data_IF_682717189169
#
_entry.id   IF_682717189169
#
_cell.length_a   1.000
_cell.length_b   1.000
_cell.length_c   1.000
_cell.angle_alpha   90.00
_cell.angle_beta   90.00
_cell.angle_gamma   90.00
#
_symmetry.space_group_name_H-M   'P 1'
#
loop_
_entity.id
_entity.type
_entity.pdbx_description
1 polymer ?
#
# COMPACT_ATOMS: atom_id res chain seq x y z
N UNK A 1 -21.81 2.19 -15.95
CA UNK A 1 -20.64 2.64 -14.81
C UNK A 1 -19.65 3.20 -15.55
N UNK A 2 -19.18 4.44 -15.31
CA UNK A 2 -17.86 4.38 -16.75
C UNK A 2 -16.79 4.16 -16.00
N UNK A 3 -15.92 3.37 -16.71
CA UNK A 3 -14.61 2.67 -16.34
C UNK A 3 -13.66 3.86 -15.78
N UNK A 4 -13.62 3.78 -14.78
CA UNK A 4 -12.09 4.50 -14.05
C UNK A 4 -10.80 4.22 -14.26
N UNK A 5 -10.41 4.99 -14.96
CA UNK A 5 -8.79 4.87 -15.45
C UNK A 5 -7.79 4.96 -14.07
N UNK A 6 -7.43 4.48 -13.62
CA UNK A 6 -6.37 4.47 -12.55
C UNK A 6 -5.03 4.74 -12.99
N UNK A 7 -3.70 5.81 -12.42
CA UNK A 7 -2.41 6.00 -12.96
C UNK A 7 -1.75 5.36 -11.39
N UNK A 8 -0.67 4.63 -11.99
CA UNK A 8 -0.09 4.23 -10.31
C UNK A 8 1.33 5.19 -10.58
N UNK A 9 1.12 5.95 -9.39
CA UNK A 9 2.48 7.05 -8.96
C UNK A 9 3.59 5.69 -8.19
N UNK A 10 4.85 6.91 -8.23
CA UNK A 10 5.85 5.65 -7.26
C UNK A 10 6.98 6.43 -7.41
N UNK A 11 6.99 7.77 -7.62
CA UNK A 11 7.58 8.81 -6.99
C UNK A 11 7.09 9.47 -5.90
N UNK A 12 7.22 10.30 -4.25
CA UNK A 12 6.41 10.01 -3.21
C UNK A 12 6.89 11.43 -2.87
N UNK A 13 6.42 12.31 -2.26
CA UNK A 13 6.35 13.35 -1.29
C UNK A 13 6.80 12.84 0.15
N UNK A 14 7.30 12.93 0.49
CA UNK A 14 7.43 13.05 2.41
C UNK A 14 7.62 14.11 2.72
N UNK A 15 6.92 14.45 4.10
CA UNK A 15 5.86 13.52 4.49
C UNK A 15 4.50 13.23 4.36
N UNK A 16 4.08 14.23 3.15
CA UNK A 16 2.66 14.18 2.77
C UNK A 16 2.32 13.51 1.98
N UNK A 17 3.12 12.33 1.96
CA UNK A 17 2.40 11.16 1.02
C UNK A 17 2.09 9.99 2.05
N UNK A 18 3.12 9.61 3.38
CA UNK A 18 2.75 9.24 4.57
C UNK A 18 1.46 9.74 4.98
N UNK A 19 1.38 11.03 5.32
CA UNK A 19 0.01 11.13 6.11
C UNK A 19 -1.04 10.79 5.49
N UNK A 20 -0.80 11.11 4.48
CA UNK A 20 -2.09 10.74 3.46
C UNK A 20 -2.65 9.41 3.34
N UNK A 21 -1.26 8.64 3.56
CA UNK A 21 -1.70 7.00 3.47
C UNK A 21 -2.52 6.59 4.91
N UNK A 22 -1.57 7.34 5.89
CA UNK A 22 -1.92 7.39 7.18
C UNK A 22 -3.41 7.44 7.72
N UNK A 23 -4.09 8.95 6.99
CA UNK A 23 -5.24 9.42 6.87
C UNK A 23 -6.47 8.46 6.37
N UNK A 24 -5.65 7.49 5.11
CA UNK A 24 -6.72 7.21 4.84
C UNK A 24 -6.89 5.69 5.46
N UNK A 25 -6.04 5.13 6.10
CA UNK A 25 -5.92 3.92 7.23
C UNK A 25 -7.02 4.54 8.29
N UNK A 26 -7.33 5.95 8.49
CA UNK A 26 -8.01 6.34 9.62
C UNK A 26 -9.15 6.74 9.38
N UNK A 27 -9.87 7.30 8.07
CA UNK A 27 -10.49 6.69 6.91
C UNK A 27 -11.45 6.08 7.05
N UNK A 28 -10.93 4.53 7.10
CA UNK A 28 -11.21 3.05 7.10
C UNK A 28 -12.04 2.34 7.82
N UNK A 29 -11.40 2.80 9.12
CA UNK A 29 -12.13 2.75 10.50
C UNK A 29 -13.89 2.75 10.92
N UNK A 30 -14.41 3.82 10.46
CA UNK A 30 -16.02 4.14 10.40
C UNK A 30 -16.55 2.61 9.25
N UNK A 31 -16.18 2.64 8.39
CA UNK A 31 -16.73 1.65 7.58
C UNK A 31 -16.43 0.32 7.69
N UNK A 32 -15.49 0.80 8.46
CA UNK A 32 -15.28 -1.52 8.65
C UNK A 32 -15.98 -1.72 10.27
N UNK A 33 -16.25 -0.68 10.97
CA UNK A 33 -17.05 -0.73 12.05
C UNK A 33 -18.68 -0.86 11.55
N UNK A 34 -18.96 -0.50 10.67
CA UNK A 34 -20.41 0.06 9.73
C UNK A 34 -20.69 -1.47 9.31
N UNK A 35 -19.43 -1.88 8.87
CA UNK A 35 -19.74 -3.72 8.27
C UNK A 35 -19.49 -4.46 9.02
N UNK A 36 -19.43 -4.50 10.18
CA UNK A 36 -19.47 -5.18 11.31
C UNK A 36 -17.69 -6.28 11.49
N UNK A 37 -17.11 -5.03 10.64
CA UNK A 37 -15.38 -5.47 10.49
C UNK A 37 -14.51 -5.03 11.47
N UNK A 38 -15.14 -4.39 12.36
CA UNK A 38 -14.06 -3.22 13.58
C UNK A 38 -13.33 -4.19 14.34
N UNK A 39 -13.12 -5.65 14.17
CA UNK A 39 -12.26 -6.20 15.00
C UNK A 39 -10.87 -6.26 14.43
N UNK A 40 -10.78 -6.32 13.13
CA UNK A 40 -9.42 -6.16 12.17
C UNK A 40 -8.49 -5.15 12.37
N UNK A 41 -8.65 -4.23 12.91
CA UNK A 41 -7.91 -2.67 13.48
C UNK A 41 -8.31 -2.47 14.65
N UNK A 42 -10.00 -2.38 15.14
CA UNK A 42 -10.29 -2.34 16.25
C UNK A 42 -10.76 -0.82 16.59
N UNK A 43 -10.43 -0.14 16.99
CA UNK A 43 -11.40 2.21 16.81
C UNK A 43 -10.28 2.90 17.32
N UNK A 44 -9.31 2.77 17.60
CA UNK A 44 -8.20 3.72 17.65
C UNK A 44 -7.35 4.10 16.30
N UNK A 45 -8.06 5.30 15.82
CA UNK A 45 -6.79 6.09 14.72
C UNK A 45 -5.41 5.34 14.46
N UNK A 46 -5.20 5.01 13.61
CA UNK A 46 -3.43 4.34 12.88
C UNK A 46 -2.28 5.63 13.58
N UNK A 47 -3.20 6.60 12.75
CA UNK A 47 -2.50 7.63 13.32
C UNK A 47 -1.97 8.58 14.56
N UNK A 48 -2.52 7.67 15.94
CA UNK A 48 -2.41 7.55 17.01
C UNK A 48 -2.12 6.66 17.42
N UNK A 49 -1.56 5.55 16.54
CA UNK A 49 -0.71 4.30 17.16
C UNK A 49 1.14 4.57 17.05
N UNK A 50 1.84 4.29 18.27
CA UNK A 50 2.91 4.20 18.58
C UNK A 50 3.60 3.50 16.92
N UNK A 51 4.39 4.06 16.42
CA UNK A 51 5.18 3.78 15.74
C UNK A 51 4.60 3.50 14.19
N UNK A 52 3.42 4.36 14.22
CA UNK A 52 2.21 3.91 12.59
C UNK A 52 3.13 5.33 11.86
N UNK A 53 3.49 6.58 11.95
CA UNK A 53 4.09 7.02 11.63
C UNK A 53 5.10 6.41 10.43
N UNK A 54 6.22 6.21 11.70
CA UNK A 54 7.41 5.64 11.20
C UNK A 54 8.20 4.34 9.97
N UNK A 55 6.56 3.16 10.46
CA UNK A 55 6.03 2.32 9.57
C UNK A 55 5.80 2.64 8.06
N UNK A 56 5.01 3.85 8.37
CA UNK A 56 4.20 4.34 6.10
C UNK A 56 5.41 4.99 6.30
N UNK A 57 6.42 6.24 6.85
CA UNK A 57 7.27 6.11 6.43
C UNK A 57 8.47 5.45 5.19
N UNK A 58 8.56 4.43 6.39
CA UNK A 58 9.39 3.29 6.10
C UNK A 58 9.04 2.54 4.97
N UNK A 59 7.99 2.30 4.35
CA UNK A 59 7.39 2.02 3.11
C UNK A 59 7.26 2.42 1.86
N UNK A 60 7.42 4.06 1.88
CA UNK A 60 8.14 4.98 0.92
C UNK A 60 9.41 4.71 0.70
N UNK A 61 10.50 5.20 1.87
CA UNK A 61 11.71 4.98 1.85
C UNK A 61 12.32 3.93 1.20
N UNK A 62 11.91 2.63 1.76
CA UNK A 62 11.79 1.20 1.28
C UNK A 62 11.93 1.45 -0.29
N UNK A 63 10.68 1.72 -0.84
CA UNK A 63 10.39 1.86 -2.19
C UNK A 63 11.19 2.46 -2.99
N UNK A 64 11.56 3.71 -2.62
CA UNK A 64 12.40 4.80 -3.09
C UNK A 64 14.13 3.60 -3.16
N UNK A 65 13.69 3.54 -2.17
CA UNK A 65 15.69 2.92 -2.06
C UNK A 65 15.97 1.97 -3.35
N UNK A 66 14.90 0.65 -3.27
CA UNK A 66 14.60 -0.04 -4.30
C UNK A 66 14.51 0.19 -5.28
N UNK A 67 13.85 1.26 -5.85
CA UNK A 67 13.60 2.32 -7.10
C UNK A 67 15.25 2.44 -7.49
N UNK A 68 15.80 3.01 -6.74
CA UNK A 68 17.42 4.21 -7.05
C UNK A 68 18.22 2.58 -7.46
N UNK A 69 18.18 1.78 -6.74
CA UNK A 69 19.02 0.35 -6.71
C UNK A 69 19.00 0.02 -8.34
N UNK A 70 17.58 -0.55 -8.70
CA UNK A 70 17.52 -0.83 -10.21
C UNK A 70 17.86 0.20 -10.83
N UNK A 71 17.42 1.38 -10.94
CA UNK A 71 18.10 2.52 -12.15
C UNK A 71 19.83 3.06 -11.95
N UNK A 72 20.16 2.26 -11.31
CA UNK A 72 22.00 1.69 -11.23
C UNK A 72 22.12 3.53 -10.39
N UNK A 73 21.23 3.65 -9.64
CA UNK A 73 22.04 5.10 -8.72
C UNK A 73 22.48 4.79 -7.45
N UNK A 74 22.66 3.38 -6.97
CA UNK A 74 22.28 3.23 -5.54
C UNK A 74 23.61 2.56 -4.80
N UNK A 75 24.37 3.33 -4.13
CA UNK A 75 25.57 2.32 -3.35
C UNK A 75 24.29 1.49 -2.49
N UNK A 76 24.79 0.43 -2.54
CA UNK A 76 24.34 -1.13 -1.35
C UNK A 76 25.13 -1.14 -0.10
N UNK A 77 24.39 -0.26 0.82
CA UNK A 77 25.15 -0.65 2.32
C UNK A 77 24.53 -1.68 2.70
N UNK A 78 25.03 -2.63 3.17
CA UNK A 78 24.62 -3.59 4.24
C UNK A 78 24.57 -3.51 5.37
N UNK A 79 23.48 -3.22 5.55
CA UNK A 79 22.90 -2.40 7.61
C UNK A 79 23.64 -3.86 8.44
N UNK A 80 24.84 -4.15 9.12
CA UNK A 80 24.68 -4.75 10.36
C UNK A 80 24.28 -5.14 11.48
N UNK A 81 22.98 -4.59 11.76
CA UNK A 81 22.10 -4.97 12.88
C UNK A 81 20.96 -6.32 13.16
N UNK A 82 21.34 -7.39 13.29
CA UNK A 82 19.72 -8.30 13.38
C UNK A 82 19.08 -8.00 14.71
N UNK A 83 17.87 -6.95 14.04
CA UNK A 83 16.74 -6.21 15.00
C UNK A 83 15.44 -6.46 13.61
N UNK A 84 14.80 -7.24 13.78
CA UNK A 84 13.35 -7.24 13.21
C UNK A 84 13.21 -6.32 11.96
N UNK A 85 14.09 -5.69 10.88
CA UNK A 85 13.97 -5.38 10.14
C UNK A 85 13.95 -6.53 8.94
N UNK A 86 12.08 -6.12 7.87
CA UNK A 86 12.10 -7.24 7.41
C UNK A 86 12.63 -6.64 5.80
N UNK A 87 12.72 -7.84 4.93
CA UNK A 87 13.24 -7.22 3.33
C UNK A 87 13.87 -6.08 3.13
N UNK A 88 14.93 -5.87 2.91
CA UNK A 88 15.38 -4.25 2.29
C UNK A 88 14.40 -3.93 1.45
N UNK A 89 14.05 -4.77 0.34
CA UNK A 89 13.18 -4.31 -0.59
C UNK A 89 11.97 -4.46 -0.88
N UNK A 90 11.21 -3.60 -1.84
CA UNK A 90 9.93 -3.82 -1.91
C UNK A 90 9.08 -2.30 -3.21
N UNK A 91 8.15 -2.42 -3.00
CA UNK A 91 7.44 -1.64 -3.84
C UNK A 91 6.05 -0.86 -2.85
N UNK A 92 6.00 0.28 -3.29
CA UNK A 92 4.94 1.06 -3.27
C UNK A 92 4.75 1.53 -4.45
N UNK A 93 2.92 1.88 -4.66
CA UNK A 93 1.79 2.33 -5.57
C UNK A 93 1.38 2.96 -4.56
N UNK A 94 0.59 4.31 -5.06
CA UNK A 94 -0.17 5.41 -5.06
C UNK A 94 -1.42 5.37 -6.63
N UNK A 95 -2.29 4.56 -6.49
CA UNK A 95 -3.34 4.87 -7.51
C UNK A 95 -3.84 5.93 -7.22
N UNK A 96 -4.02 6.37 -8.55
CA UNK A 96 -4.26 8.09 -8.78
C UNK A 96 -5.61 7.88 -9.82
N UNK A 97 -6.86 8.89 -9.85
CA UNK A 97 -7.32 9.11 -10.98
C UNK A 97 -7.56 10.72 -11.27
N UNK A 98 -7.18 10.79 -12.71
CA UNK A 98 -7.26 11.75 -13.50
C UNK A 98 -8.34 12.74 -12.66
N UNK A 99 -8.56 14.18 -12.79
CA UNK A 99 -9.90 15.16 -12.10
C UNK A 99 -9.96 15.81 -13.52
N UNK A 100 -11.28 16.00 -13.84
CA UNK A 100 -11.74 17.21 -14.54
C UNK A 100 -11.33 18.60 -14.47
N UNK A 101 -10.80 19.07 -15.58
CA UNK A 101 -9.67 20.36 -15.29
C UNK A 101 -10.76 21.37 -14.42
N UNK A 102 -12.16 21.52 -14.60
CA UNK A 102 -13.05 21.89 -13.99
C UNK A 102 -13.27 22.10 -12.74
N UNK A 103 -12.41 20.63 -12.01
CA UNK A 103 -12.95 20.45 -10.81
C UNK A 103 -12.81 21.75 -9.86
N UNK A 104 -13.26 21.76 -9.05
CA UNK A 104 -13.37 22.80 -7.81
C UNK A 104 -12.16 22.58 -6.38
N UNK A 105 -11.18 23.30 -6.56
CA UNK A 105 -9.82 23.34 -5.86
C UNK A 105 -10.56 23.61 -4.56
N UNK A 106 -11.10 24.52 -4.14
CA UNK A 106 -11.61 24.58 -2.58
C UNK A 106 -12.93 23.63 -2.17
N UNK A 107 -13.27 22.72 -2.76
CA UNK A 107 -13.84 21.84 -2.59
C UNK A 107 -13.49 20.00 -2.14
N UNK A 108 -11.88 20.45 -3.28
CA UNK A 108 -10.94 19.14 -2.87
C UNK A 108 -10.27 19.04 -1.92
N UNK A 109 -9.93 20.73 -1.44
CA UNK A 109 -9.02 20.75 -0.01
C UNK A 109 -10.41 21.15 1.41
N UNK A 110 -11.49 20.92 1.46
CA UNK A 110 -11.88 20.88 2.16
C UNK A 110 -12.75 19.38 2.24
N UNK A 111 -12.35 18.73 1.47
CA UNK A 111 -12.33 16.96 1.45
C UNK A 111 -11.50 16.35 2.27
N UNK A 112 -10.47 16.66 2.63
CA UNK A 112 -8.95 16.18 3.09
C UNK A 112 -8.75 15.61 1.40
N UNK A 113 -8.86 15.85 0.43
CA UNK A 113 -8.37 15.32 -0.58
C UNK A 113 -6.76 15.46 -1.00
N UNK A 114 -5.75 14.44 -1.42
CA UNK A 114 -4.57 14.88 -1.87
C UNK A 114 -4.72 14.60 -3.06
N UNK A 115 -4.66 15.63 -3.79
CA UNK A 115 -4.80 15.92 -5.28
C UNK A 115 -3.31 16.13 -5.42
N UNK A 116 -2.63 16.41 -6.65
CA UNK A 116 -1.09 17.15 -6.98
C UNK A 116 -1.85 17.44 -8.63
N UNK A 117 -0.67 18.19 -8.93
CA UNK A 117 -0.51 19.03 -10.36
C UNK A 117 0.49 18.05 -11.06
N UNK A 118 0.33 17.97 -11.82
CA UNK A 118 1.87 17.41 -12.79
C UNK A 118 2.08 18.40 -13.48
N UNK A 119 3.08 19.39 -13.37
CA UNK A 119 3.72 19.75 -13.68
C UNK A 119 4.19 20.21 -15.16
N UNK A 120 4.10 19.03 -15.86
CA UNK A 120 4.21 18.60 -17.15
C UNK A 120 3.47 19.12 -18.11
N UNK A 121 2.35 18.31 -17.52
CA UNK A 121 1.06 17.80 -18.48
C UNK A 121 -0.22 18.83 -17.90
N UNK A 122 0.20 19.80 -16.65
CA UNK A 122 -1.01 20.79 -16.19
C UNK A 122 -2.35 19.81 -15.78
N UNK A 123 -2.17 18.37 -15.21
CA UNK A 123 -3.40 17.85 -15.32
C UNK A 123 -2.79 17.63 -13.74
N UNK A 124 -4.68 17.08 -12.98
CA UNK A 124 -4.79 17.02 -11.53
C UNK A 124 -5.23 15.78 -11.50
N UNK A 125 -4.78 15.43 -10.52
CA UNK A 125 -4.25 13.58 -10.21
C UNK A 125 -4.79 13.53 -8.42
N UNK A 126 -5.91 13.13 -8.27
CA UNK A 126 -6.11 12.78 -6.88
C UNK A 126 -5.86 11.62 -6.52
N UNK A 127 -5.10 11.23 -5.44
CA UNK A 127 -4.55 9.53 -4.80
C UNK A 127 -6.41 9.12 -3.72
N UNK A 128 -6.24 7.93 -4.39
CA UNK A 128 -7.97 7.09 -4.06
C UNK A 128 -7.35 5.83 -3.47
N UNK A 129 -5.86 4.93 -3.80
CA UNK A 129 -5.56 4.09 -2.62
C UNK A 129 -4.13 3.95 -2.86
N UNK A 130 -3.68 3.23 -1.77
CA UNK A 130 -2.26 2.84 -2.04
C UNK A 130 -2.22 1.45 -1.53
N UNK A 131 -1.18 0.74 -2.36
CA UNK A 131 -0.97 -0.46 -2.20
C UNK A 131 0.87 -1.48 -2.31
N UNK A 132 1.16 -1.97 -1.33
CA UNK A 132 2.97 -2.37 -1.19
C UNK A 132 2.80 -3.53 -0.95
N UNK A 133 4.34 -3.98 -1.79
CA UNK A 133 4.68 -5.57 -1.56
C UNK A 133 6.38 -5.41 -1.11
N UNK A 134 6.70 -6.19 -0.59
CA UNK A 134 8.20 -6.82 -0.25
C UNK A 134 8.33 -8.08 -0.55
N UNK A 135 10.02 -8.12 -0.91
CA UNK A 135 10.88 -9.08 -1.48
C UNK A 135 11.32 -9.59 -0.16
N UNK A 136 11.25 -11.29 -0.02
CA UNK A 136 11.99 -11.95 0.96
C UNK A 136 11.73 -11.49 2.58
N UNK A 137 10.67 -10.96 2.50
CA UNK A 137 9.68 -11.21 3.81
C UNK A 137 8.64 -11.89 3.98
N UNK A 138 8.36 -11.96 5.54
CA UNK A 138 7.27 -12.49 5.94
C UNK A 138 6.86 -11.91 7.38
N UNK A 139 5.50 -11.62 7.63
CA UNK A 139 5.15 -10.76 8.76
C UNK A 139 5.76 -11.52 10.12
N UNK A 140 6.58 -10.75 11.43
CA UNK A 140 6.87 -11.65 12.61
C UNK A 140 5.78 -12.89 12.94
N UNK A 141 4.70 -12.38 12.86
CA UNK A 141 3.73 -13.06 13.72
C UNK A 141 3.28 -14.18 13.24
N UNK A 142 3.44 -14.33 11.79
CA UNK A 142 3.56 -15.94 10.99
C UNK A 142 4.34 -16.99 11.61
N UNK A 143 5.62 -16.82 12.50
CA UNK A 143 6.35 -17.71 12.97
C UNK A 143 5.63 -18.29 14.18
N UNK A 144 4.60 -17.85 14.89
CA UNK A 144 3.08 -18.24 15.81
C UNK A 144 2.50 -19.24 15.22
N UNK A 145 2.47 -19.40 14.23
CA UNK A 145 1.13 -20.66 13.31
C UNK A 145 1.82 -21.69 12.63
N UNK A 146 1.98 -22.31 13.54
CA UNK A 146 2.65 -23.88 13.73
C UNK A 146 2.38 -23.96 11.47
N UNK A 147 1.09 -23.85 11.09
CA UNK A 147 0.54 -24.06 9.74
C UNK A 147 1.39 -23.43 8.77
N UNK A 148 1.75 -22.26 9.08
CA UNK A 148 2.31 -21.25 8.50
C UNK A 148 4.07 -21.80 7.78
N UNK A 149 4.52 -22.70 8.62
CA UNK A 149 5.89 -22.87 8.91
C UNK A 149 6.35 -23.60 7.61
N UNK A 150 5.50 -24.31 7.25
CA UNK A 150 5.88 -25.43 5.90
C UNK A 150 5.75 -24.94 4.84
N UNK A 151 4.88 -24.01 4.39
CA UNK A 151 4.52 -22.97 3.50
C UNK A 151 5.47 -22.32 3.30
N UNK A 152 6.21 -21.51 4.49
CA UNK A 152 7.37 -20.36 4.13
C UNK A 152 8.74 -21.19 3.44
N UNK A 153 8.90 -22.47 4.60
CA UNK A 153 9.98 -23.24 3.79
C UNK A 153 9.90 -23.54 2.62
N UNK A 154 8.75 -23.65 1.50
CA UNK A 154 8.75 -24.55 0.57
C UNK A 154 9.00 -23.25 -0.46
N UNK A 155 8.05 -21.99 0.29
CA UNK A 155 8.70 -20.66 -0.12
C UNK A 155 9.79 -19.86 -0.48
N UNK A 156 10.65 -20.33 0.83
CA UNK A 156 11.69 -19.76 0.33
C UNK A 156 12.92 -20.34 -0.18
N UNK A 157 12.37 -21.66 -0.34
CA UNK A 157 13.13 -22.58 -1.04
C UNK A 157 13.33 -22.88 -2.54
N UNK A 158 11.74 -22.00 -3.02
CA UNK A 158 11.57 -21.91 -4.30
C UNK A 158 12.24 -20.59 -4.75
N UNK A 159 12.34 -19.75 -3.81
CA UNK A 159 13.19 -18.38 -4.02
C UNK A 159 12.26 -17.16 -4.54
N UNK A 160 12.70 -15.97 -4.69
CA UNK A 160 11.43 -14.91 -5.15
C UNK A 160 10.13 -14.77 -4.55
N UNK A 161 10.21 -14.69 -3.11
CA UNK A 161 9.29 -14.41 -2.15
C UNK A 161 8.67 -13.07 -2.32
N UNK A 162 7.44 -13.10 -2.95
CA UNK A 162 6.72 -11.34 -2.56
C UNK A 162 5.67 -11.50 -2.02
N UNK A 163 5.30 -10.34 -0.99
CA UNK A 163 4.58 -10.19 0.27
C UNK A 163 3.89 -9.06 -0.31
N UNK A 164 2.60 -9.24 -0.64
CA UNK A 164 1.77 -8.03 -0.68
C UNK A 164 1.01 -7.99 1.31
N UNK A 165 2.27 -6.63 1.61
CA UNK A 165 1.92 -6.22 2.77
C UNK A 165 1.11 -5.44 3.25
N UNK A 166 0.37 -4.45 2.34
CA UNK A 166 -0.57 -2.91 2.33
C UNK A 166 -1.38 -2.93 1.37
N UNK A 167 -2.69 -3.21 1.67
CA UNK A 167 -3.36 -2.41 0.39
C UNK A 167 -4.72 -1.41 1.22
N UNK A 168 -4.66 -0.12 0.89
CA UNK A 168 -5.69 0.52 1.64
C UNK A 168 -6.35 1.47 0.32
N UNK A 169 -7.63 1.72 0.62
CA UNK A 169 -8.34 2.53 -0.54
C UNK A 169 -8.55 3.63 0.35
N UNK A 170 -8.78 5.18 0.59
CA UNK A 170 -9.12 5.78 0.69
C UNK A 170 -10.64 6.55 1.12
N UNK A 171 -11.14 6.13 1.87
CA UNK A 171 -12.71 5.80 2.26
C UNK A 171 -13.04 7.41 1.80
N UNK A 172 -12.32 8.31 1.98
CA UNK A 172 -12.82 10.13 1.81
C UNK A 172 -12.77 10.42 0.23
N UNK A 173 -12.55 9.52 -0.45
CA UNK A 173 -12.28 10.23 -2.05
C UNK A 173 -13.35 9.39 -2.39
N UNK A 174 -14.98 8.96 -1.76
CA UNK A 174 -15.98 8.33 -2.67
C UNK A 174 -15.94 7.42 -3.10
N UNK A 175 -16.95 7.62 -4.36
CA UNK A 175 -16.97 6.76 -5.73
C UNK A 175 -15.58 6.67 -6.63
N UNK A 176 -14.72 7.91 -6.29
CA UNK A 176 -13.56 7.95 -6.91
C UNK A 176 -12.36 6.66 -6.97
N UNK A 177 -12.32 6.33 -5.74
CA UNK A 177 -11.44 4.88 -5.19
C UNK A 177 -12.31 3.76 -5.86
N UNK A 178 -13.54 3.41 -6.12
CA UNK A 178 -13.83 2.15 -6.48
C UNK A 178 -13.46 0.98 -7.74
N UNK A 179 -13.13 0.02 -7.45
CA UNK A 179 -12.28 -0.90 -8.11
C UNK A 179 -10.28 -0.22 -8.20
N UNK A 180 -9.66 0.17 -7.07
CA UNK A 180 -8.67 0.49 -7.41
C UNK A 180 -7.53 -0.19 -6.48
N UNK A 181 -8.47 -1.42 -5.00
CA UNK A 181 -7.55 -2.06 -5.04
C UNK A 181 -7.51 -3.36 -6.19
N UNK A 182 -8.17 -3.26 -6.91
CA UNK A 182 -8.04 -4.76 -7.90
C UNK A 182 -6.83 -4.19 -8.75
N UNK A 183 -7.19 -2.58 -8.94
CA UNK A 183 -5.80 -2.08 -10.31
C UNK A 183 -4.98 -2.08 -9.83
N UNK A 184 -4.50 -2.14 -8.40
CA UNK A 184 -3.20 -2.06 -7.43
C UNK A 184 -2.65 -3.51 -7.01
N UNK A 185 -3.94 -4.23 -7.60
CA UNK A 185 -3.20 -6.03 -7.16
C UNK A 185 -2.73 -6.18 -8.30
N UNK A 186 -3.40 -5.45 -9.71
CA UNK A 186 -3.21 -6.17 -10.95
C UNK A 186 -1.68 -5.72 -11.12
N UNK A 187 -1.24 -4.36 -10.96
CA UNK A 187 -0.55 -3.40 -11.16
C UNK A 187 1.20 -4.07 -10.31
N UNK A 188 1.04 -4.73 -9.04
CA UNK A 188 1.55 -5.14 -7.89
C UNK A 188 1.84 -6.75 -8.56
N UNK A 189 1.18 -7.46 -9.24
CA UNK A 189 1.61 -8.69 -9.95
C UNK A 189 2.56 -8.24 -11.13
N UNK A 190 1.99 -7.75 -11.95
CA UNK A 190 2.80 -6.65 -12.93
C UNK A 190 4.15 -6.79 -12.70
N UNK A 191 4.49 -5.83 -11.98
CA UNK A 191 5.71 -6.03 -10.89
C UNK A 191 6.63 -6.91 -10.60
N UNK A 192 5.40 -8.31 -9.72
CA UNK A 192 6.00 -9.19 -8.98
C UNK A 192 6.78 -10.28 -10.07
N UNK A 193 5.72 -10.24 -11.52
CA UNK A 193 6.21 -11.11 -12.46
C UNK A 193 7.73 -10.45 -13.30
N UNK A 194 7.79 -9.06 -13.25
CA UNK A 194 8.81 -8.28 -13.83
C UNK A 194 9.86 -8.74 -12.90
N UNK A 195 9.84 -9.38 -11.67
CA UNK A 195 11.01 -9.68 -10.73
C UNK A 195 11.19 -11.03 -11.07
N UNK A 196 10.68 -12.27 -12.12
CA UNK A 196 10.51 -13.24 -12.18
C UNK A 196 9.90 -14.23 -11.10
N UNK A 197 9.17 -13.45 -10.24
CA UNK A 197 8.26 -14.26 -9.11
C UNK A 197 7.21 -15.10 -9.83
N UNK A 198 7.23 -16.42 -9.30
CA UNK A 198 5.74 -17.31 -9.51
C UNK A 198 4.77 -16.92 -8.69
N UNK A 199 4.76 -16.90 -7.02
CA UNK A 199 3.90 -16.97 -6.52
C UNK A 199 3.78 -15.56 -5.53
N UNK A 200 3.01 -14.83 -5.59
CA UNK A 200 2.89 -13.66 -4.07
C UNK A 200 1.86 -14.40 -3.36
N UNK A 201 2.02 -13.66 -2.09
CA UNK A 201 1.74 -14.25 -1.19
C UNK A 201 0.92 -12.80 -0.14
N UNK A 202 0.10 -13.25 0.90
CA UNK A 202 -0.54 -12.42 1.35
C UNK A 202 -1.25 -13.07 2.72
N UNK A 203 -1.70 -11.96 3.57
CA UNK A 203 -2.18 -12.27 4.69
C UNK A 203 -3.94 -11.29 4.69
N UNK A 204 -4.88 -11.83 5.01
CA UNK A 204 -6.42 -10.75 5.37
C UNK A 204 -7.24 -11.39 6.35
N UNK A 205 -7.63 -10.35 6.82
CA UNK A 205 -8.33 -10.53 7.76
C UNK A 205 -9.65 -11.81 7.55
N UNK A 206 -9.71 -13.16 8.35
CA UNK A 206 -10.95 -13.83 7.76
C UNK A 206 -12.13 -13.38 8.27
N UNK A 207 -12.10 -12.70 9.22
CA UNK A 207 -13.39 -12.43 10.59
C UNK A 207 -14.88 -11.80 9.85
N UNK A 208 -15.90 -12.12 10.18
CA UNK A 208 -17.20 -11.00 10.00
C UNK A 208 -17.86 -11.94 8.59
N UNK A 209 -17.82 -13.19 8.93
CA UNK A 209 -18.09 -14.07 7.72
C UNK A 209 -17.24 -14.19 6.60
N UNK A 210 -16.52 -13.23 6.01
CA UNK A 210 -15.91 -12.99 5.16
C UNK A 210 -16.65 -12.15 4.09
N UNK A 211 -17.23 -11.10 5.17
CA UNK A 211 -18.32 -10.32 4.27
C UNK A 211 -17.53 -9.30 3.68
N UNK A 212 -16.35 -8.43 3.78
CA UNK A 212 -15.47 -7.76 3.81
C UNK A 212 -15.05 -8.19 2.39
N UNK A 213 -15.39 -9.04 1.57
CA UNK A 213 -15.21 -9.53 0.21
C UNK A 213 -16.74 -10.28 -0.67
N UNK A 214 -17.57 -10.03 0.38
CA UNK A 214 -18.52 -10.77 -0.78
C UNK A 214 -19.40 -8.99 -1.23
#
# INVERSE_FOLDING_TARGET
>A
MASQTFHFREDFESPRDSDWILAAFDGALPHMAAKGSGQQWGSRPFSERDGARDRVAGWLTMSETSRRRRDGDGEVKKDQDGGGGGGEEGRLFIAEVELPADADTDADTAQGWRVRTDETSGKRFLSVAAGGVRTGWWPTYFQDFEQTKQLIKEADAEGGVMYLEVLISDFRTGSHRKGAGGALVAKIKEYALSQGAKTMYLDCFAGNGGLLVK
#
